data_IF_459348717217
#
_entry.id   IF_459348717217
#
_cell.length_a   1.000
_cell.length_b   1.000
_cell.length_c   1.000
_cell.angle_alpha   90.00
_cell.angle_beta   90.00
_cell.angle_gamma   90.00
#
_symmetry.space_group_name_H-M   'P 1'
#
loop_
_entity.id
_entity.type
_entity.pdbx_description
1 polymer ?
#
# COMPACT_ATOMS: atom_id res chain seq x y z
N UNK A 1 15.60 -3.48 -5.21
CA UNK A 1 14.75 -2.33 -4.16
C UNK A 1 13.36 -1.26 -4.65
N UNK A 2 12.30 -1.44 -3.94
CA UNK A 2 11.34 -0.69 -3.94
C UNK A 2 10.61 -0.23 -2.66
N UNK A 3 10.89 1.22 -2.45
CA UNK A 3 9.82 1.13 -1.09
C UNK A 3 8.21 0.74 -0.95
N UNK A 4 7.77 0.70 0.46
CA UNK A 4 7.05 0.17 0.06
C UNK A 4 5.66 1.17 1.45
N UNK A 5 4.66 0.90 1.04
CA UNK A 5 3.61 2.08 1.85
C UNK A 5 3.77 1.31 3.45
N UNK A 6 4.66 1.66 4.50
CA UNK A 6 4.78 1.22 5.49
C UNK A 6 3.77 0.23 6.11
N UNK A 7 2.16 0.48 6.40
CA UNK A 7 1.54 -0.61 7.01
C UNK A 7 0.78 -1.16 6.25
N UNK A 8 1.19 -1.33 4.71
CA UNK A 8 0.36 -1.77 3.65
C UNK A 8 -1.28 -1.77 3.96
N UNK A 9 -2.09 -0.26 4.06
CA UNK A 9 -2.58 0.49 3.93
C UNK A 9 -3.41 0.82 2.71
N UNK A 10 -4.25 0.49 2.30
CA UNK A 10 -5.27 0.55 0.81
C UNK A 10 -4.96 2.62 1.03
N UNK A 11 -4.04 3.11 0.33
CA UNK A 11 -3.66 4.52 0.15
C UNK A 11 -4.94 5.37 -0.25
N UNK A 12 -5.43 4.66 -1.43
CA UNK A 12 -6.58 5.44 -1.81
C UNK A 12 -7.56 6.01 -1.18
N UNK A 13 -7.84 5.04 0.06
CA UNK A 13 -8.90 5.11 0.94
C UNK A 13 -8.59 5.45 2.76
N UNK A 14 -7.15 6.37 2.40
CA UNK A 14 -6.52 6.89 3.70
C UNK A 14 -6.76 8.23 3.54
N UNK A 15 -7.00 8.95 4.63
CA UNK A 15 -7.36 10.60 4.58
C UNK A 15 -5.84 11.12 4.13
N UNK A 16 -5.85 12.93 4.17
CA UNK A 16 -4.55 12.90 3.37
C UNK A 16 -3.37 12.47 3.86
N UNK A 17 -3.94 13.08 5.85
CA UNK A 17 -2.49 12.87 7.13
C UNK A 17 -2.00 11.31 6.57
N UNK A 18 -2.84 10.33 6.64
CA UNK A 18 -2.30 9.14 6.93
C UNK A 18 -1.62 8.66 5.39
N UNK A 19 -2.33 8.86 4.82
CA UNK A 19 -1.66 8.58 3.68
C UNK A 19 -0.36 9.18 3.34
N UNK A 20 -0.21 10.53 3.39
CA UNK A 20 0.99 11.01 3.69
C UNK A 20 2.29 10.54 4.41
N UNK A 21 1.76 10.43 5.93
CA UNK A 21 2.65 9.05 6.81
C UNK A 21 2.71 8.14 5.94
N UNK A 22 1.99 7.48 5.70
CA UNK A 22 2.09 5.74 5.47
C UNK A 22 3.49 5.83 3.86
N UNK A 23 2.97 6.70 3.00
CA UNK A 23 4.26 7.01 2.04
C UNK A 23 5.62 7.27 2.57
N UNK A 24 5.82 8.54 3.64
CA UNK A 24 7.16 9.04 4.25
C UNK A 24 7.70 8.04 5.05
N UNK A 25 6.70 7.35 5.66
CA UNK A 25 7.47 6.00 6.69
C UNK A 25 8.31 4.98 6.06
N UNK A 26 7.11 4.93 4.62
CA UNK A 26 7.67 3.83 3.69
C UNK A 26 9.09 4.13 2.91
N UNK A 27 9.50 5.85 2.74
CA UNK A 27 10.30 6.10 2.14
C UNK A 27 11.25 5.98 3.58
N UNK A 28 11.32 6.13 4.56
CA UNK A 28 12.38 6.51 5.44
C UNK A 28 13.29 5.03 5.56
N UNK A 29 12.09 3.63 6.13
CA UNK A 29 12.31 2.23 6.29
C UNK A 29 13.19 2.17 5.11
N UNK A 30 13.03 2.59 3.77
CA UNK A 30 13.55 2.12 2.61
C UNK A 30 15.27 3.09 2.91
N UNK A 31 15.24 3.98 2.77
CA UNK A 31 16.25 4.72 3.11
C UNK A 31 17.34 4.04 4.41
N UNK A 32 16.61 3.40 5.73
CA UNK A 32 17.08 3.23 6.42
C UNK A 32 17.87 2.08 6.16
N UNK A 33 17.29 0.66 5.23
CA UNK A 33 17.59 -0.38 4.81
C UNK A 33 18.59 -0.43 3.98
N UNK A 34 18.69 0.64 2.92
CA UNK A 34 19.01 0.23 1.79
C UNK A 34 20.42 2.07 1.78
N UNK A 35 20.31 2.47 2.51
CA UNK A 35 21.23 3.68 2.34
C UNK A 35 21.48 4.09 1.33
N UNK A 36 20.23 4.54 0.19
CA UNK A 36 19.86 5.76 -0.73
C UNK A 36 18.34 5.61 -1.22
N UNK A 37 18.13 6.74 -1.89
CA UNK A 37 17.04 7.02 -2.24
C UNK A 37 16.05 6.13 -2.89
N UNK A 38 14.76 5.75 -2.49
CA UNK A 38 13.91 4.60 -3.29
C UNK A 38 13.65 5.87 -4.87
N UNK A 39 13.42 5.25 -5.94
CA UNK A 39 13.16 5.47 -6.97
C UNK A 39 11.84 4.93 -7.29
N UNK A 40 11.15 4.61 -6.36
CA UNK A 40 9.48 3.94 -6.75
C UNK A 40 8.95 3.47 -5.31
N UNK A 41 7.79 3.12 -5.41
CA UNK A 41 6.90 2.47 -4.11
C UNK A 41 6.09 1.71 -4.57
N UNK A 42 6.10 0.57 -3.62
CA UNK A 42 5.17 -0.85 -3.73
C UNK A 42 3.71 -0.33 -2.94
N UNK A 43 2.88 0.32 -4.18
CA UNK A 43 1.88 0.64 -3.23
C UNK A 43 0.97 -0.81 -2.98
N UNK A 44 -0.15 -0.84 -1.93
CA UNK A 44 -0.75 -2.05 -1.09
C UNK A 44 -1.84 -2.22 -2.51
N UNK A 45 -1.48 -3.40 -2.68
CA UNK A 45 -2.46 -4.02 -3.77
C UNK A 45 -2.67 -3.32 -4.95
N UNK A 46 -1.50 -2.15 -5.24
CA UNK A 46 -1.31 -1.85 -6.65
C UNK A 46 -2.12 -0.48 -6.56
N UNK A 47 -3.13 -0.14 -5.30
CA UNK A 47 -4.01 0.20 -4.85
C UNK A 47 -3.77 1.72 -5.16
N UNK A 48 -4.40 2.79 -6.41
CA UNK A 48 -3.88 4.00 -6.56
C UNK A 48 -5.33 4.77 -7.17
N UNK A 49 -4.90 6.39 -7.26
CA UNK A 49 -5.72 7.41 -7.35
C UNK A 49 -5.14 8.33 -7.37
N UNK A 50 -5.75 9.55 -8.29
CA UNK A 50 -4.84 10.76 -8.79
C UNK A 50 -4.12 10.93 -7.97
N UNK A 51 -4.45 11.34 -6.12
CA UNK A 51 -4.27 11.75 -5.03
C UNK A 51 -3.29 11.41 -4.51
N UNK A 52 -2.65 9.81 -4.78
CA UNK A 52 -1.39 9.07 -4.41
C UNK A 52 -0.71 9.51 -5.26
N UNK A 53 -1.04 9.14 -6.83
CA UNK A 53 -0.21 9.64 -7.89
C UNK A 53 0.65 10.78 -7.87
N UNK A 54 -0.18 12.05 -7.36
CA UNK A 54 0.54 13.33 -7.15
C UNK A 54 1.46 13.49 -5.72
N UNK A 55 1.34 12.36 -4.64
CA UNK A 55 2.03 12.63 -3.54
C UNK A 55 3.36 11.61 -3.95
N UNK A 56 2.88 10.54 -4.70
CA UNK A 56 4.27 9.89 -5.05
C UNK A 56 5.24 10.71 -5.91
N UNK A 57 4.37 11.61 -6.72
CA UNK A 57 5.23 12.72 -7.80
C UNK A 57 5.87 14.01 -6.90
N UNK A 58 5.35 14.43 -6.01
CA UNK A 58 5.85 15.23 -4.79
C UNK A 58 6.85 14.73 -3.88
N UNK A 59 7.30 13.54 -3.28
CA UNK A 59 7.79 13.01 -2.79
C UNK A 59 9.21 12.46 -3.42
N UNK A 60 9.13 12.93 -5.15
CA UNK A 60 10.32 12.70 -5.97
C UNK A 60 10.49 11.38 -6.55
N UNK A 61 9.37 10.29 -6.42
CA UNK A 61 9.70 8.86 -7.37
C UNK A 61 9.38 8.90 -8.59
N UNK A 62 10.24 8.19 -9.23
CA UNK A 62 10.55 8.35 -10.91
C UNK A 62 9.45 7.42 -11.29
N UNK A 63 9.07 6.75 -10.75
CA UNK A 63 7.79 5.25 -11.59
C UNK A 63 6.82 5.13 -10.04
N UNK A 64 6.13 4.36 -10.74
CA UNK A 64 4.98 3.71 -10.10
C UNK A 64 5.04 2.27 -10.61
N UNK A 65 4.34 1.23 -10.16
CA UNK A 65 3.98 -0.39 -11.01
C UNK A 65 2.41 -0.57 -10.84
N UNK A 66 1.46 -0.96 -11.67
CA UNK A 66 0.28 -0.59 -11.57
C UNK A 66 -0.11 -1.79 -12.52
N UNK A 67 -1.68 -2.39 -12.21
CA UNK A 67 -1.79 -3.49 -13.03
C UNK A 67 -2.26 -3.10 -14.81
N UNK A 68 -2.60 -3.77 -15.78
CA UNK A 68 -2.89 -3.21 -16.66
C UNK A 68 -4.81 -3.09 -16.94
N UNK A 69 -5.44 -3.19 -15.81
CA UNK A 69 -6.95 -2.79 -15.88
C UNK A 69 -6.83 -1.62 -15.34
N UNK A 70 -6.00 -0.90 -14.65
CA UNK A 70 -5.95 0.60 -14.11
C UNK A 70 -6.00 1.41 -15.26
N UNK A 71 -4.86 1.13 -16.35
CA UNK A 71 -4.83 1.95 -17.30
C UNK A 71 -6.28 2.02 -18.41
N UNK A 72 -6.98 3.68 -18.52
CA UNK A 72 -8.14 4.12 -18.84
C UNK A 72 -8.06 4.24 -20.48
N UNK A 73 -6.94 5.60 -21.09
CA UNK A 73 -6.95 5.46 -22.31
C UNK A 73 -5.11 5.74 -22.24
N UNK A 74 -4.69 5.76 -23.47
CA UNK A 74 -3.02 5.93 -23.78
C UNK A 74 -2.98 7.10 -24.67
N UNK A 75 -2.09 7.61 -24.85
CA UNK A 75 -1.55 8.69 -26.38
C UNK A 75 -0.62 8.30 -26.39
N UNK A 76 -0.21 7.23 -27.67
CA UNK A 76 1.04 7.08 -28.05
C UNK A 76 1.68 7.85 -29.54
N UNK A 77 2.54 8.63 -29.32
CA UNK A 77 3.56 9.30 -30.32
C UNK A 77 4.14 7.74 -30.88
N UNK A 78 3.50 7.71 -32.24
CA UNK A 78 3.88 6.35 -33.06
C UNK A 78 4.77 6.84 -33.80
N UNK A 79 5.45 7.69 -34.22
CA UNK A 79 6.59 8.16 -34.93
C UNK A 79 7.73 8.04 -34.08
N UNK A 80 7.75 8.22 -32.78
CA UNK A 80 8.83 8.14 -32.00
C UNK A 80 9.66 6.76 -31.41
N UNK A 81 8.75 5.30 -31.45
CA UNK A 81 8.79 4.41 -31.14
C UNK A 81 9.73 3.81 -32.25
N UNK A 82 9.95 4.67 -33.52
CA UNK A 82 11.09 4.05 -34.73
C UNK A 82 12.00 4.59 -34.66
N UNK A 83 12.28 5.73 -33.49
CA UNK A 83 13.57 6.72 -34.15
C UNK A 83 14.52 6.24 -32.83
N UNK A 84 15.82 5.74 -32.85
CA UNK A 84 16.52 5.60 -31.95
C UNK A 84 17.40 7.02 -32.06
N UNK A 85 17.20 8.07 -31.23
CA UNK A 85 18.13 9.29 -30.52
C UNK A 85 17.14 10.33 -30.61
N UNK A 86 17.28 10.59 -29.88
CA UNK A 86 17.47 12.80 -29.82
C UNK A 86 16.05 13.40 -30.14
N UNK A 87 14.84 12.91 -29.71
CA UNK A 87 13.98 14.02 -29.59
C UNK A 87 13.19 13.35 -27.91
N UNK A 88 13.14 14.39 -27.01
CA UNK A 88 12.46 13.91 -25.94
C UNK A 88 10.59 15.03 -26.65
N UNK A 89 10.67 14.85 -28.10
CA UNK A 89 9.26 15.21 -28.72
C UNK A 89 8.25 14.61 -27.71
N UNK A 90 7.27 15.37 -26.85
CA UNK A 90 6.27 15.79 -26.15
C UNK A 90 5.49 14.59 -26.98
N UNK A 91 4.43 14.05 -26.71
CA UNK A 91 3.53 13.15 -27.37
C UNK A 91 2.23 14.64 -28.36
N UNK A 92 2.47 15.11 -29.20
CA UNK A 92 1.37 15.78 -29.86
C UNK A 92 0.03 16.03 -29.43
N UNK A 93 -0.19 17.35 -28.44
CA UNK A 93 -1.99 17.08 -28.59
C UNK A 93 -3.18 16.90 -29.19
N UNK A 94 -2.08 16.83 -31.00
CA UNK A 94 -2.97 16.35 -31.74
C UNK A 94 -3.63 14.55 -31.80
N UNK A 95 -2.79 13.91 -31.08
CA UNK A 95 -2.62 12.70 -31.00
C UNK A 95 -3.75 12.16 -30.32
N UNK A 96 -5.31 11.13 -30.93
CA UNK A 96 -5.85 11.01 -30.14
C UNK A 96 -5.65 9.71 -28.87
N UNK A 97 -6.68 9.83 -27.88
CA UNK A 97 -6.71 9.50 -26.97
C UNK A 97 -7.49 7.87 -27.71
N UNK A 98 -6.57 6.85 -27.38
CA UNK A 98 -7.08 5.04 -27.19
C UNK A 98 -7.16 4.61 -26.37
N UNK A 99 -8.69 4.13 -25.90
CA UNK A 99 -8.95 3.49 -24.85
C UNK A 99 -8.31 2.26 -24.86
N UNK A 100 -7.89 1.96 -23.50
CA UNK A 100 -7.33 0.93 -23.38
C UNK A 100 -7.95 0.22 -22.01
N UNK A 101 -9.21 0.33 -21.60
CA UNK A 101 -9.77 0.09 -20.64
C UNK A 101 -10.46 -1.82 -20.58
N UNK A 102 -10.20 -2.28 -19.74
CA UNK A 102 -10.34 -3.68 -19.43
C UNK A 102 -8.60 -4.28 -20.01
N UNK A 103 -7.63 -3.76 -19.70
CA UNK A 103 -6.28 -3.92 -19.73
C UNK A 103 -5.54 -4.48 -20.53
N UNK A 104 -6.29 -3.87 -21.72
CA UNK A 104 -5.54 -4.11 -22.80
C UNK A 104 -4.54 -3.11 -23.48
N UNK A 105 -3.70 -2.65 -22.30
CA UNK A 105 -2.51 -1.97 -22.66
C UNK A 105 -1.27 -2.65 -23.06
N UNK A 106 -0.10 -1.96 -23.49
CA UNK A 106 0.93 -2.78 -23.99
C UNK A 106 2.08 -2.92 -22.59
N UNK A 107 1.83 -3.97 -22.06
CA UNK A 107 2.81 -3.91 -20.68
C UNK A 107 4.20 -3.97 -20.98
N UNK A 108 4.53 -3.64 -22.19
CA UNK A 108 6.26 -3.68 -22.10
C UNK A 108 6.87 -2.27 -22.82
N UNK A 109 6.33 -1.54 -22.37
CA UNK A 109 6.93 0.11 -22.41
C UNK A 109 6.40 0.88 -20.82
N UNK A 110 7.02 1.32 -20.84
CA UNK A 110 6.63 2.37 -19.77
C UNK A 110 5.93 3.98 -20.68
N UNK A 111 4.98 4.20 -19.48
CA UNK A 111 4.40 5.31 -19.72
C UNK A 111 4.20 6.57 -19.19
N UNK A 112 3.95 7.81 -19.73
CA UNK A 112 4.01 8.97 -18.75
C UNK A 112 2.61 9.29 -18.45
N UNK A 113 2.26 9.53 -16.87
CA UNK A 113 1.08 9.55 -16.00
C UNK A 113 1.70 11.37 -16.09
N UNK A 114 0.55 12.42 -16.05
CA UNK A 114 0.30 13.31 -15.76
C UNK A 114 -0.50 13.96 -14.53
N UNK A 115 -0.28 14.20 -13.88
CA UNK A 115 -0.81 15.01 -12.75
C UNK A 115 -2.33 15.54 -13.48
N UNK A 116 -3.67 15.75 -12.84
CA UNK A 116 -4.94 16.12 -13.27
C UNK A 116 -4.60 17.67 -13.00
N UNK A 117 -3.82 18.14 -12.15
CA UNK A 117 -4.19 19.52 -11.44
C UNK A 117 -3.64 20.64 -12.37
N UNK A 118 -2.93 20.23 -13.90
CA UNK A 118 -2.63 20.90 -14.63
C UNK A 118 -1.14 21.05 -14.42
N UNK A 119 -0.40 21.28 -13.18
CA UNK A 119 0.87 21.50 -13.57
C UNK A 119 2.14 21.19 -14.16
N UNK A 120 1.78 19.81 -15.32
CA UNK A 120 2.42 19.23 -15.84
C UNK A 120 3.62 18.67 -15.22
N UNK A 121 3.39 17.75 -13.53
CA UNK A 121 3.86 17.13 -12.98
C UNK A 121 3.68 15.72 -13.58
N UNK A 122 4.80 14.98 -13.50
CA UNK A 122 4.37 13.55 -13.60
C UNK A 122 5.39 12.43 -13.53
N UNK A 123 4.72 11.33 -13.57
CA UNK A 123 5.80 9.97 -12.94
C UNK A 123 5.44 9.26 -13.98
N UNK A 124 6.35 7.99 -13.76
CA UNK A 124 6.78 6.73 -15.26
C UNK A 124 5.45 6.06 -14.45
N UNK A 125 4.41 5.15 -15.13
CA UNK A 125 4.15 3.83 -14.72
C UNK A 125 4.43 3.26 -15.54
N UNK A 126 4.72 1.74 -15.21
CA UNK A 126 5.15 0.11 -15.84
C UNK A 126 3.80 -0.47 -15.24
N UNK A 127 3.23 -1.03 -16.34
CA UNK A 127 2.11 -2.33 -16.05
C UNK A 127 2.81 -3.49 -16.35
N UNK A 128 2.36 -4.54 -15.29
CA UNK A 128 3.17 -5.57 -15.66
C UNK A 128 2.40 -6.22 -16.43
N UNK A 129 2.82 -7.64 -16.98
CA UNK A 129 1.73 -9.09 -17.38
C UNK A 129 1.11 -9.67 -17.20
N UNK A 130 0.32 -9.59 -16.85
CA UNK A 130 -1.04 -10.25 -16.03
C UNK A 130 -1.15 -11.69 -16.26
N UNK A 131 -1.14 -12.19 -17.45
CA UNK A 131 -1.24 -13.29 -17.93
C UNK A 131 -0.27 -13.73 -17.00
N UNK A 132 1.04 -13.56 -17.32
CA UNK A 132 2.97 -14.31 -16.95
C UNK A 132 2.47 -13.95 -15.23
N UNK A 133 2.44 -13.25 -14.64
CA UNK A 133 2.05 -13.20 -13.14
C UNK A 133 0.81 -13.65 -12.53
N UNK A 134 -0.19 -13.62 -13.37
CA UNK A 134 -1.24 -15.53 -13.00
C UNK A 134 -0.62 -16.39 -13.13
N UNK A 135 0.03 -17.05 -14.08
CA UNK A 135 0.70 -17.95 -14.62
C UNK A 135 1.55 -18.28 -13.28
N UNK A 136 2.48 -17.41 -13.13
CA UNK A 136 3.53 -17.64 -11.47
C UNK A 136 2.75 -17.55 -10.58
N UNK A 137 1.67 -17.39 -10.42
CA UNK A 137 1.06 -17.50 -8.92
C UNK A 137 0.13 -18.63 -9.20
N UNK A 138 -0.33 -19.04 -9.99
CA UNK A 138 -1.69 -20.07 -9.89
C UNK A 138 -1.33 -21.43 -11.04
N UNK A 139 -0.45 -21.03 -12.20
CA UNK A 139 -0.32 -22.27 -13.45
C UNK A 139 0.68 -23.06 -13.53
N UNK A 140 1.65 -23.06 -11.87
CA UNK A 140 2.68 -24.16 -11.70
C UNK A 140 3.73 -23.80 -12.95
N UNK A 141 4.02 -22.70 -13.70
CA UNK A 141 5.08 -21.72 -14.33
C UNK A 141 6.69 -21.91 -13.72
N UNK A 142 6.55 -22.17 -11.83
CA UNK A 142 7.30 -22.04 -11.55
C UNK A 142 8.26 -23.82 -11.28
N UNK A 143 7.25 -24.95 -11.90
CA UNK A 143 7.50 -26.12 -11.99
C UNK A 143 9.11 -26.31 -12.50
N UNK A 144 9.58 -25.24 -13.55
CA UNK A 144 11.41 -25.10 -14.26
C UNK A 144 11.49 -24.36 -14.56
N UNK A 145 12.53 -23.94 -14.41
CA UNK A 145 13.34 -22.39 -15.06
C UNK A 145 13.14 -22.50 -16.36
N UNK A 146 13.25 -23.87 -17.27
CA UNK A 146 12.60 -23.58 -18.63
C UNK A 146 11.41 -23.62 -19.10
N UNK A 147 10.49 -23.78 -18.51
CA UNK A 147 9.02 -23.67 -18.37
C UNK A 147 8.74 -22.37 -18.06
N UNK A 148 9.35 -21.13 -17.21
CA UNK A 148 9.67 -20.03 -17.09
C UNK A 148 9.60 -19.22 -17.98
N UNK A 149 11.09 -19.56 -18.78
CA UNK A 149 11.48 -18.82 -19.28
C UNK A 149 11.18 -19.15 -21.58
N UNK A 150 10.07 -20.15 -20.79
CA UNK A 150 9.61 -20.08 -22.68
C UNK A 150 8.14 -19.39 -22.08
N UNK A 151 7.47 -19.22 -21.18
CA UNK A 151 6.13 -18.32 -20.87
C UNK A 151 7.31 -16.84 -21.35
N UNK A 152 8.04 -16.75 -20.43
CA UNK A 152 8.97 -15.21 -21.09
C UNK A 152 8.84 -14.64 -22.32
N UNK A 153 9.62 -15.79 -23.03
CA UNK A 153 9.68 -16.16 -23.92
C UNK A 153 8.48 -15.62 -24.70
N UNK A 154 6.95 -16.16 -24.87
CA UNK A 154 6.33 -16.12 -25.48
C UNK A 154 5.41 -14.55 -25.04
N UNK A 155 5.48 -14.19 -23.96
CA UNK A 155 5.43 -12.48 -24.05
C UNK A 155 6.22 -11.50 -24.42
N UNK A 156 6.84 -11.48 -24.50
CA UNK A 156 8.51 -10.76 -25.01
C UNK A 156 7.53 -10.36 -26.31
N UNK A 157 8.09 -8.86 -26.93
CA UNK A 157 6.97 -8.05 -27.84
C UNK A 157 8.42 -8.05 -29.14
N UNK A 158 9.48 -8.01 -28.82
CA UNK A 158 10.80 -7.94 -29.58
C UNK A 158 11.87 -7.48 -28.93
N UNK A 159 12.95 -7.20 -29.91
CA UNK A 159 14.37 -6.40 -29.03
C UNK A 159 13.64 -5.30 -28.33
N UNK A 160 14.71 -5.26 -27.93
CA UNK A 160 14.18 -4.03 -26.60
C UNK A 160 12.63 -3.50 -25.76
N UNK A 161 12.08 -4.85 -26.12
CA UNK A 161 10.88 -4.84 -24.52
C UNK A 161 11.21 -5.09 -23.38
N UNK A 162 10.29 -5.06 -22.85
CA UNK A 162 10.50 -5.08 -21.23
C UNK A 162 9.41 -6.15 -21.09
N UNK A 163 10.00 -7.75 -20.41
CA UNK A 163 9.10 -8.48 -19.93
C UNK A 163 9.10 -8.23 -18.64
N UNK A 164 8.28 -8.00 -18.03
CA UNK A 164 8.28 -7.49 -16.20
C UNK A 164 6.48 -7.99 -15.74
N UNK A 165 6.78 -8.85 -14.30
CA UNK A 165 5.72 -9.45 -13.83
C UNK A 165 5.70 -8.50 -12.62
N UNK A 166 4.57 -8.51 -11.92
CA UNK A 166 3.98 -8.32 -10.47
C UNK A 166 3.52 -9.35 -9.71
N UNK A 167 4.35 -10.03 -8.56
CA UNK A 167 3.74 -11.17 -7.82
C UNK A 167 4.02 -11.17 -6.36
N UNK A 168 2.93 -11.67 -5.55
CA UNK A 168 3.21 -11.94 -4.01
C UNK A 168 4.67 -12.47 -4.08
N UNK A 169 6.00 -12.25 -2.97
CA UNK A 169 7.09 -12.71 -2.75
C UNK A 169 6.77 -14.13 -2.25
N UNK A 170 5.80 -14.84 -1.56
CA UNK A 170 5.49 -16.27 -1.26
C UNK A 170 5.14 -17.16 -2.26
N UNK A 171 4.95 -16.34 -3.46
CA UNK A 171 5.17 -17.39 -4.80
C UNK A 171 6.10 -18.06 -4.76
N UNK A 172 7.49 -17.46 -4.20
CA UNK A 172 8.13 -18.13 -4.54
C UNK A 172 9.14 -19.22 -3.23
N UNK A 173 8.39 -19.92 -3.01
CA UNK A 173 9.07 -20.88 -2.15
C UNK A 173 7.86 -21.29 -0.74
N UNK A 174 6.97 -20.46 -0.72
CA UNK A 174 6.02 -20.93 0.58
C UNK A 174 4.78 -21.58 -0.38
N UNK A 175 3.99 -20.54 -1.45
CA UNK A 175 3.12 -21.36 -2.44
C UNK A 175 3.50 -22.07 -3.13
N UNK A 176 4.59 -22.04 -3.74
CA UNK A 176 5.45 -23.17 -5.03
C UNK A 176 6.72 -23.68 -4.25
N UNK A 177 7.08 -24.56 -3.57
CA UNK A 177 8.18 -25.37 -3.32
C UNK A 177 9.11 -25.56 -4.23
N UNK A 178 10.30 -24.94 -3.89
CA UNK A 178 11.60 -24.85 -4.65
C UNK A 178 11.45 -23.53 -6.12
N UNK A 179 10.50 -22.44 -5.83
CA UNK A 179 10.14 -21.49 -6.79
C UNK A 179 11.18 -20.67 -6.60
N UNK A 180 12.14 -20.36 -5.83
CA UNK A 180 12.89 -19.15 -4.94
C UNK A 180 14.51 -20.05 -6.14
N UNK A 181 14.29 -21.51 -6.21
CA UNK A 181 15.66 -22.12 -6.99
C UNK A 181 15.14 -22.07 -8.41
N UNK A 182 13.72 -22.05 -8.78
CA UNK A 182 13.32 -21.74 -10.41
C UNK A 182 13.72 -20.71 -10.90
N UNK A 183 13.39 -19.34 -9.80
CA UNK A 183 13.71 -18.17 -10.42
C UNK A 183 15.13 -17.63 -10.54
N UNK A 184 16.18 -18.57 -9.70
CA UNK A 184 17.47 -18.46 -9.09
C UNK A 184 18.14 -19.03 -10.95
N UNK A 185 17.41 -20.11 -11.61
CA UNK A 185 18.15 -20.60 -12.06
C UNK A 185 17.87 -19.90 -13.56
N UNK A 186 16.37 -19.38 -13.98
CA UNK A 186 15.81 -18.86 -14.64
C UNK A 186 16.52 -17.43 -15.03
N UNK A 187 16.80 -16.87 -14.16
CA UNK A 187 17.14 -15.52 -14.05
C UNK A 187 19.18 -15.70 -14.58
N UNK A 188 19.58 -16.43 -13.70
CA UNK A 188 21.47 -16.48 -13.69
C UNK A 188 21.62 -17.28 -15.15
N UNK A 189 20.45 -17.90 -15.55
CA UNK A 189 20.93 -19.45 -16.94
C UNK A 189 19.93 -19.14 -18.25
N UNK A 190 19.11 -19.34 -17.75
CA UNK A 190 17.86 -19.66 -19.01
C UNK A 190 17.59 -18.84 -19.81
N UNK A 191 17.42 -17.45 -19.24
CA UNK A 191 16.98 -16.75 -19.91
C UNK A 191 18.42 -16.07 -20.66
N UNK A 192 19.03 -15.59 -19.92
CA UNK A 192 20.45 -14.83 -20.35
C UNK A 192 20.90 -16.03 -22.00
N UNK A 193 20.84 -17.43 -21.66
CA UNK A 193 21.10 -18.29 -22.60
C UNK A 193 20.15 -18.14 -23.98
N UNK A 194 18.96 -17.91 -23.51
CA UNK A 194 17.94 -17.04 -24.54
C UNK A 194 18.37 -15.72 -25.26
N UNK A 195 18.95 -14.96 -24.65
CA UNK A 195 19.19 -13.77 -25.48
C UNK A 195 18.39 -12.72 -24.36
N UNK A 196 17.73 -13.18 -23.37
CA UNK A 196 17.65 -12.01 -22.44
C UNK A 196 18.26 -11.39 -21.76
N UNK A 197 17.69 -9.82 -21.65
CA UNK A 197 18.78 -9.01 -20.53
C UNK A 197 18.76 -8.91 -19.30
N UNK A 198 18.92 -9.66 -18.21
CA UNK A 198 18.43 -8.91 -16.94
C UNK A 198 18.32 -7.56 -16.49
N UNK A 199 17.08 -6.86 -15.93
CA UNK A 199 18.00 -5.10 -16.06
C UNK A 199 16.54 -5.21 -14.27
N UNK A 200 16.55 -3.97 -14.02
CA UNK A 200 15.64 -3.35 -13.18
C UNK A 200 14.89 -1.90 -14.54
N UNK A 201 14.13 -1.87 -13.34
CA UNK A 201 13.09 -0.60 -13.97
C UNK A 201 13.72 0.69 -14.16
N UNK A 202 14.65 0.96 -13.42
CA UNK A 202 15.69 2.40 -13.14
C UNK A 202 16.45 2.17 -14.75
N UNK A 203 16.63 1.18 -14.62
CA UNK A 203 17.79 1.11 -15.90
C UNK A 203 17.33 1.11 -16.82
N UNK A 204 15.82 0.41 -16.86
CA UNK A 204 15.40 0.43 -18.36
C UNK A 204 14.81 1.74 -18.83
N UNK A 205 14.39 2.59 -17.60
CA UNK A 205 13.47 4.35 -17.59
C UNK A 205 15.01 4.69 -17.89
N UNK A 206 16.09 4.85 -17.98
CA UNK A 206 17.45 5.59 -18.20
C UNK A 206 17.50 5.70 -19.58
N UNK A 207 17.18 4.11 -20.17
CA UNK A 207 17.57 3.72 -21.71
C UNK A 207 16.16 4.26 -22.47
N UNK A 208 15.42 4.07 -21.94
CA UNK A 208 13.75 3.80 -22.30
C UNK A 208 12.88 5.19 -21.63
N UNK A 209 13.03 6.43 -22.00
CA UNK A 209 12.08 7.27 -21.40
C UNK A 209 10.80 6.97 -21.85
N UNK A 210 9.80 7.31 -21.44
CA UNK A 210 8.51 7.20 -21.82
C UNK A 210 7.73 8.19 -22.79
N UNK A 211 8.00 7.47 -23.91
CA UNK A 211 7.23 8.04 -25.15
C UNK A 211 5.30 8.26 -25.21
N UNK A 212 5.13 7.45 -24.35
CA UNK A 212 3.64 7.45 -24.32
C UNK A 212 2.49 8.12 -23.07
N UNK A 213 2.05 8.66 -23.18
CA UNK A 213 0.96 8.96 -22.17
C UNK A 213 -0.27 7.72 -21.83
N UNK A 214 -0.46 8.25 -20.29
CA UNK A 214 -1.39 7.19 -19.75
C UNK A 214 -2.43 8.40 -19.18
N UNK A 215 -3.68 7.66 -19.16
CA UNK A 215 -4.89 7.84 -18.17
C UNK A 215 -4.85 7.10 -17.04
N UNK A 216 -4.83 6.89 -15.83
CA UNK A 216 -5.64 5.79 -14.90
C UNK A 216 -6.82 6.44 -14.79
N UNK A 217 -7.54 5.14 -14.46
CA UNK A 217 -8.93 4.66 -14.28
C UNK A 217 -9.23 5.32 -12.77
N UNK A 218 -9.90 6.42 -12.09
CA UNK A 218 -10.43 6.61 -11.45
C UNK A 218 -11.51 5.82 -10.45
N UNK A 219 -11.80 4.44 -10.96
CA UNK A 219 -12.63 3.45 -10.58
C UNK A 219 -14.00 3.75 -10.34
N UNK A 220 -14.94 3.29 -10.25
CA UNK A 220 -16.43 3.30 -10.52
C UNK A 220 -16.75 4.55 -9.65
N UNK A 221 -16.21 4.08 -8.12
CA UNK A 221 -16.63 6.04 -7.54
C UNK A 221 -15.70 6.46 -7.75
N UNK A 222 -14.99 6.61 -7.96
CA UNK A 222 -13.96 8.01 -8.11
C UNK A 222 -12.93 7.94 -7.47
N UNK A 223 -12.30 6.58 -6.60
CA UNK A 223 -12.20 6.29 -5.24
C UNK A 223 -10.78 5.59 -5.51
N UNK A 224 -10.49 4.93 -6.95
CA UNK A 224 -9.09 4.53 -7.01
C UNK A 224 -9.61 3.36 -7.83
N UNK A 225 -8.65 2.59 -8.05
CA UNK A 225 -8.45 1.21 -8.46
C UNK A 225 -7.36 0.53 -7.81
N UNK A 226 -7.40 -1.04 -7.84
CA UNK A 226 -6.51 -1.82 -7.28
C UNK A 226 -6.10 -3.43 -8.23
N UNK A 227 -5.23 -3.83 -7.57
CA UNK A 227 -5.16 -5.06 -9.19
C UNK A 227 -5.73 -5.67 -8.94
N UNK A 228 -6.41 -5.80 -7.48
CA UNK A 228 -6.81 -7.70 -6.93
C UNK A 228 -8.39 -7.49 -6.79
N UNK A 229 -9.22 -6.39 -7.52
CA UNK A 229 -10.61 -5.79 -7.08
C UNK A 229 -11.01 -5.32 -8.58
N UNK A 230 -11.56 -6.37 -9.48
CA UNK A 230 -12.42 -5.63 -10.44
C UNK A 230 -13.43 -4.44 -10.58
N UNK A 231 -14.00 -3.99 -8.84
CA UNK A 231 -14.70 -3.10 -8.76
C UNK A 231 -13.77 -1.95 -7.87
N UNK A 232 -12.38 -1.42 -8.55
CA UNK A 232 -11.52 -0.54 -8.54
C UNK A 232 -10.86 -0.54 -6.74
N UNK A 233 -11.17 0.02 -5.34
CA UNK A 233 -10.91 -0.15 -3.95
C UNK A 233 -12.05 -0.58 -3.35
N UNK A 234 -13.22 -0.69 -4.01
CA UNK A 234 -14.38 -1.72 -3.44
C UNK A 234 -14.64 -2.44 -2.28
N UNK A 235 -13.05 -3.50 -2.44
CA UNK A 235 -13.26 -4.54 -1.51
C UNK A 235 -12.31 -4.07 -0.33
N UNK A 236 -12.08 -3.18 0.12
CA UNK A 236 -11.46 -2.38 1.62
C UNK A 236 -12.08 -1.41 2.30
N UNK A 237 -13.51 -1.17 1.46
CA UNK A 237 -14.41 -0.09 1.88
C UNK A 237 -16.06 -0.97 2.35
N UNK A 238 -16.06 -1.68 1.19
CA UNK A 238 -17.77 -2.26 1.34
C UNK A 238 -17.88 -3.64 0.42
N UNK A 239 -19.22 -3.83 0.66
CA UNK A 239 -19.40 -5.13 -0.05
C UNK A 239 -19.94 -4.88 -1.58
N UNK A 240 -18.57 -5.62 -2.37
CA UNK A 240 -18.70 -5.30 -3.70
C UNK A 240 -18.92 -6.73 -4.15
N UNK A 241 -19.28 -7.97 -3.55
CA UNK A 241 -19.53 -9.51 -3.83
C UNK A 241 -18.10 -10.01 -4.21
N UNK A 242 -16.97 -9.31 -4.15
CA UNK A 242 -15.39 -10.34 -4.29
C UNK A 242 -15.78 -10.82 -2.78
N UNK A 243 -15.51 -12.45 -3.36
CA UNK A 243 -15.36 -13.41 -2.07
C UNK A 243 -14.13 -14.45 -2.09
N UNK A 244 -13.94 -14.33 -1.32
CA UNK A 244 -11.50 -15.12 -1.01
C UNK A 244 -12.31 -16.16 0.56
N UNK A 245 -12.46 -17.12 0.38
CA UNK A 245 -12.69 -18.46 1.13
C UNK A 245 -13.96 -17.82 1.52
N UNK A 246 -15.18 -18.21 0.94
CA UNK A 246 -16.38 -17.78 1.48
C UNK A 246 -17.18 -18.78 0.77
N UNK A 247 -18.11 -19.19 1.81
CA UNK A 247 -19.16 -20.16 1.21
C UNK A 247 -20.82 -19.64 0.79
N UNK A 248 -21.51 -20.27 0.44
CA UNK A 248 -22.38 -19.43 -0.43
C UNK A 248 -23.36 -19.18 0.24
N UNK A 249 -23.85 -17.77 0.25
CA UNK A 249 -24.61 -17.02 1.00
C UNK A 249 -24.26 -16.28 1.67
N UNK A 250 -22.57 -16.14 2.15
CA UNK A 250 -21.65 -15.23 2.89
C UNK A 250 -21.63 -14.23 1.97
N UNK A 251 -21.32 -12.98 2.44
CA UNK A 251 -21.27 -11.37 1.81
C UNK A 251 -20.54 -10.30 3.03
N UNK A 252 -20.10 -9.14 2.22
CA UNK A 252 -18.82 -8.64 2.81
C UNK A 252 -19.37 -7.09 3.38
N UNK A 253 -20.96 -7.41 3.54
CA UNK A 253 -21.54 -6.23 4.25
C UNK A 253 -20.76 -5.80 5.95
N UNK A 254 -20.40 -6.52 6.38
CA UNK A 254 -19.34 -5.88 7.53
C UNK A 254 -18.34 -4.66 7.51
N UNK A 255 -17.78 -5.01 5.91
CA UNK A 255 -16.74 -4.48 5.58
C UNK A 255 -16.77 -2.71 6.19
N UNK A 256 -18.20 -2.03 5.51
CA UNK A 256 -18.31 -0.40 5.81
C UNK A 256 -19.17 -0.40 7.15
N UNK A 257 -19.65 -1.17 8.22
CA UNK A 257 -19.52 -0.92 9.45
C UNK A 257 -18.07 -0.71 10.06
N UNK A 258 -17.28 -2.01 9.79
CA UNK A 258 -15.93 -1.91 10.08
C UNK A 258 -14.65 -0.62 10.08
N UNK A 259 -15.36 0.19 9.21
CA UNK A 259 -14.32 1.63 8.41
C UNK A 259 -15.21 2.50 8.87
N UNK A 260 -16.35 2.42 9.63
CA UNK A 260 -16.81 3.35 10.05
C UNK A 260 -16.61 3.39 11.22
N UNK A 261 -16.46 2.39 12.18
CA UNK A 261 -16.06 2.14 14.23
C UNK A 261 -14.49 2.48 13.98
N UNK A 262 -13.35 2.24 12.88
CA UNK A 262 -12.37 2.54 13.33
C UNK A 262 -12.37 3.80 12.83
N UNK A 263 -12.97 4.71 11.50
CA UNK A 263 -12.93 5.88 12.16
C UNK A 263 -13.06 6.92 12.46
N UNK A 264 -14.16 6.84 13.02
CA UNK A 264 -14.70 7.24 14.47
C UNK A 264 -13.07 6.98 15.72
N UNK A 265 -12.81 6.40 16.02
CA UNK A 265 -11.58 5.95 16.95
C UNK A 265 -10.84 6.63 16.53
N UNK A 266 -10.32 6.87 15.42
CA UNK A 266 -8.89 7.39 14.56
C UNK A 266 -9.14 8.93 14.41
N UNK A 267 -10.70 9.55 14.12
CA UNK A 267 -10.83 11.12 14.04
C UNK A 267 -10.99 11.52 15.91
N UNK A 268 -10.89 10.48 16.50
CA UNK A 268 -11.05 10.89 18.11
C UNK A 268 -9.45 10.74 18.46
N UNK A 269 -8.37 9.97 18.28
CA UNK A 269 -7.45 9.90 18.50
C UNK A 269 -6.47 11.16 17.68
N UNK A 270 -6.89 11.05 16.95
CA UNK A 270 -6.97 12.79 15.71
C UNK A 270 -6.56 14.19 16.25
N UNK A 271 -8.50 13.94 16.96
CA UNK A 271 -8.61 15.22 17.22
C UNK A 271 -7.50 15.47 18.93
N UNK A 272 -7.51 14.70 19.52
CA UNK A 272 -6.43 14.84 20.81
C UNK A 272 -4.84 14.92 20.58
N UNK A 273 -4.66 14.32 19.72
CA UNK A 273 -3.05 14.68 19.47
C UNK A 273 -2.87 16.03 18.70
N UNK A 274 -3.79 16.68 17.90
CA UNK A 274 -3.43 18.24 17.57
C UNK A 274 -3.58 18.90 18.24
N UNK A 275 -4.58 18.57 19.92
CA UNK A 275 -4.71 19.54 20.94
C UNK A 275 -3.38 19.40 21.91
N UNK A 276 -2.46 18.36 21.65
CA UNK A 276 -0.97 18.54 22.03
C UNK A 276 0.19 19.87 21.52
N UNK A 277 -0.46 20.62 20.58
CA UNK A 277 0.39 21.17 19.66
C UNK A 277 0.71 22.15 20.92
N UNK A 278 1.73 22.85 20.50
CA UNK A 278 2.51 24.10 22.10
C UNK A 278 2.30 23.74 23.15
N UNK A 279 1.76 22.37 23.50
CA UNK A 279 2.25 22.14 24.92
C UNK A 279 3.32 20.69 24.94
N UNK A 280 3.06 19.44 24.25
CA UNK A 280 4.16 18.62 23.99
C UNK A 280 4.98 18.70 22.77
N UNK A 281 4.31 18.93 21.67
CA UNK A 281 4.76 19.37 20.24
C UNK A 281 4.77 20.88 19.92
N UNK A 282 5.51 20.99 19.26
CA UNK A 282 5.48 22.08 18.50
C UNK A 282 4.82 22.06 17.13
N UNK A 283 5.18 20.95 16.13
CA UNK A 283 4.20 20.32 15.61
C UNK A 283 3.76 18.60 15.54
N UNK A 284 2.77 18.63 16.21
CA UNK A 284 2.54 17.17 16.05
C UNK A 284 2.37 16.33 15.08
N UNK A 285 1.79 16.33 13.94
CA UNK A 285 2.32 15.96 12.83
C UNK A 285 3.09 15.70 12.32
N UNK A 286 4.24 17.18 12.37
CA UNK A 286 5.82 16.47 11.84
C UNK A 286 6.27 15.63 13.22
N UNK A 287 6.34 15.42 14.15
CA UNK A 287 6.66 14.59 15.22
C UNK A 287 5.79 13.08 14.68
N UNK A 288 4.64 12.63 14.51
CA UNK A 288 4.43 11.89 14.03
C UNK A 288 5.03 11.25 12.69
N UNK A 289 5.16 12.09 11.43
CA UNK A 289 6.10 11.77 10.43
C UNK A 289 7.65 11.23 10.67
N UNK A 290 7.93 11.84 11.29
CA UNK A 290 9.46 11.75 12.19
C UNK A 290 9.73 10.35 12.81
N UNK A 291 8.18 9.93 13.46
CA UNK A 291 8.46 8.87 14.95
C UNK A 291 8.98 7.68 14.41
N UNK A 292 8.67 7.38 12.84
CA UNK A 292 9.12 6.22 12.40
C UNK A 292 10.98 6.22 12.63
N UNK A 293 11.91 7.06 12.87
CA UNK A 293 13.30 6.27 13.57
C UNK A 293 12.98 6.00 14.40
N UNK A 294 12.25 6.02 15.32
CA UNK A 294 12.24 5.50 16.55
C UNK A 294 11.86 4.30 16.47
N UNK A 295 10.64 3.79 15.66
CA UNK A 295 10.23 2.45 15.73
C UNK A 295 11.01 1.68 14.63
N UNK A 296 12.26 2.00 13.76
CA UNK A 296 13.13 1.51 12.81
C UNK A 296 14.53 0.67 13.52
N UNK A 297 14.97 2.27 14.69
CA UNK A 297 16.18 1.96 15.43
C UNK A 297 16.07 1.89 16.94
N UNK A 298 16.17 1.25 17.58
CA UNK A 298 15.58 1.05 19.22
C UNK A 298 16.81 1.60 20.31
N UNK A 299 18.13 1.81 19.11
CA UNK A 299 18.72 3.29 19.95
C UNK A 299 18.46 4.50 19.70
N UNK A 300 17.84 4.25 18.79
CA UNK A 300 17.34 5.91 18.73
C UNK A 300 17.32 6.68 19.78
N UNK A 301 17.94 7.43 20.53
CA UNK A 301 17.44 8.61 22.21
C UNK A 301 15.68 9.25 21.83
N UNK A 302 15.18 8.77 22.67
CA UNK A 302 13.81 9.29 22.57
C UNK A 302 13.34 10.55 22.92
N UNK A 303 14.49 10.82 24.31
CA UNK A 303 14.98 12.30 24.44
C UNK A 303 15.73 13.15 23.21
N UNK A 304 16.42 12.76 22.97
CA UNK A 304 16.79 13.80 21.93
C UNK A 304 15.60 13.78 20.73
N UNK A 305 15.24 13.09 20.00
CA UNK A 305 13.34 12.79 19.65
C UNK A 305 13.03 13.90 19.98
N UNK A 306 12.51 14.06 21.30
CA UNK A 306 11.46 14.93 21.59
C UNK A 306 11.86 16.43 22.05
N UNK A 307 13.25 16.03 22.62
CA UNK A 307 13.88 17.61 22.58
C UNK A 307 13.55 18.57 21.10
N UNK A 308 14.01 17.54 20.01
CA UNK A 308 13.94 18.23 18.80
C UNK A 308 12.54 18.62 18.07
N UNK A 309 11.71 17.84 18.81
CA UNK A 309 9.96 18.54 18.43
C UNK A 309 9.26 18.73 19.32
N UNK A 310 9.73 18.84 20.69
CA UNK A 310 8.76 19.79 21.98
C UNK A 310 9.07 21.29 21.94
N UNK A 311 8.05 22.04 22.21
CA UNK A 311 8.33 23.37 22.26
C UNK A 311 9.30 23.88 23.51
N UNK A 312 9.54 23.10 24.38
CA UNK A 312 10.23 23.12 25.65
C UNK A 312 10.73 21.74 26.09
N UNK A 313 12.20 21.99 26.71
CA UNK A 313 12.19 20.56 27.48
C UNK A 313 10.86 20.05 28.55
N UNK A 314 10.82 19.17 28.26
CA UNK A 314 9.54 18.29 28.69
C UNK A 314 9.77 17.54 30.01
N UNK A 315 9.24 17.51 31.32
CA UNK A 315 9.29 16.46 32.56
C UNK A 315 8.96 15.64 31.86
N UNK A 316 9.23 14.18 32.50
CA UNK A 316 9.61 12.95 32.30
C UNK A 316 8.20 12.53 32.25
N UNK A 317 7.24 12.94 33.11
CA UNK A 317 5.97 12.43 33.21
C UNK A 317 5.21 13.44 31.22
N UNK A 318 5.97 14.13 31.30
CA UNK A 318 5.35 14.92 29.50
C UNK A 318 5.76 14.49 28.77
N UNK A 319 6.88 13.74 28.81
CA UNK A 319 7.91 12.93 27.70
C UNK A 319 7.16 11.46 27.42
N UNK A 320 6.64 10.80 28.47
CA UNK A 320 5.75 9.28 28.39
C UNK A 320 4.42 9.49 28.08
N UNK A 321 3.91 10.99 28.21
CA UNK A 321 2.99 11.30 28.00
C UNK A 321 3.04 11.86 26.32
N UNK A 322 4.19 12.15 25.75
CA UNK A 322 3.84 12.35 23.70
C UNK A 322 4.89 11.29 24.07
N UNK A 323 5.24 10.13 24.17
CA UNK A 323 5.54 8.91 23.35
C UNK A 323 4.38 8.05 23.61
N UNK A 324 3.31 8.15 24.07
CA UNK A 324 1.67 7.16 24.45
C UNK A 324 0.83 8.26 23.51
N UNK A 325 0.97 9.14 22.75
CA UNK A 325 0.42 9.66 21.96
C UNK A 325 0.83 9.26 20.24
N UNK A 326 2.13 9.25 20.53
CA UNK A 326 3.28 8.88 19.31
C UNK A 326 2.20 7.38 19.07
N UNK A 327 2.45 6.65 19.80
CA UNK A 327 1.79 5.00 20.07
C UNK A 327 0.41 4.92 19.56
N UNK A 328 -0.07 5.40 20.30
CA UNK A 328 -1.95 6.24 20.00
C UNK A 328 -1.81 6.17 18.18
N UNK A 329 -1.17 6.88 17.75
CA UNK A 329 -1.09 7.42 16.36
C UNK A 329 -0.33 6.42 15.77
N UNK A 330 0.86 5.54 15.80
CA UNK A 330 0.84 4.28 15.43
C UNK A 330 -0.17 3.56 15.13
N UNK A 331 -0.84 3.44 16.04
CA UNK A 331 -2.07 2.12 16.37
C UNK A 331 -3.43 2.73 15.23
N UNK A 332 -3.51 3.65 15.69
CA UNK A 332 -4.55 4.46 14.13
C UNK A 332 -4.24 4.23 12.98
N UNK A 333 -2.82 4.50 12.59
CA UNK A 333 -2.23 3.72 11.23
C UNK A 333 -2.35 2.35 11.33
N UNK A 334 -1.96 1.16 12.16
CA UNK A 334 -2.04 0.11 11.93
C UNK A 334 -3.43 -0.68 11.76
N UNK A 335 -4.14 0.03 12.55
CA UNK A 335 -6.01 -0.50 12.28
C UNK A 335 -6.36 -0.34 10.65
N UNK A 336 -5.16 -0.05 10.17
CA UNK A 336 -6.13 -0.25 8.34
C UNK A 336 -4.90 -0.80 7.37
N UNK A 337 -4.57 -1.91 8.00
CA UNK A 337 -3.36 -3.02 7.34
C UNK A 337 -4.64 -3.77 6.12
N UNK A 338 -4.47 -3.69 4.96
CA UNK A 338 -4.98 -4.15 4.01
C UNK A 338 -5.89 -5.31 4.39
N UNK A 339 -5.29 -6.70 4.76
CA UNK A 339 -5.13 -8.02 4.76
C UNK A 339 -6.40 -8.31 5.36
N UNK A 340 -6.94 -7.44 6.79
CA UNK A 340 -8.24 -7.42 7.64
C UNK A 340 -9.35 -7.12 7.00
N UNK A 341 -9.32 -6.71 5.23
CA UNK A 341 -10.90 -6.21 4.38
C UNK A 341 -10.36 -7.87 3.55
N UNK A 342 -9.53 -8.31 3.63
CA UNK A 342 -9.61 -9.49 2.15
C UNK A 342 -10.30 -10.36 1.70
N UNK A 343 -10.43 -11.18 3.38
CA UNK A 343 -11.71 -12.42 3.29
C UNK A 343 -12.45 -12.30 3.12
N UNK A 344 -12.96 -12.70 3.35
CA UNK A 344 -15.22 -13.08 3.67
C UNK A 344 -15.33 -12.67 4.50
N UNK A 345 -14.25 -13.14 6.29
CA UNK A 345 -15.71 -13.03 7.43
C UNK A 345 -14.41 -12.18 8.05
N UNK A 346 -15.57 -11.65 8.97
CA UNK A 346 -14.77 -10.33 10.19
C UNK A 346 -14.28 -11.19 11.49
N UNK A 347 -14.45 -12.64 11.05
CA UNK A 347 -13.71 -13.27 12.61
C UNK A 347 -12.46 -14.14 11.97
N UNK A 348 -12.11 -13.51 10.99
CA UNK A 348 -10.66 -14.21 10.52
C UNK A 348 -9.85 -13.65 11.78
N UNK A 349 -8.42 -13.94 11.29
CA UNK A 349 -7.07 -13.73 12.14
C UNK A 349 -7.03 -12.46 11.66
N UNK A 350 -7.50 -12.03 10.48
CA UNK A 350 -6.84 -10.37 9.83
C UNK A 350 -7.73 -9.61 10.60
N UNK A 351 -9.21 -9.54 10.47
CA UNK A 351 -10.05 -8.80 11.01
C UNK A 351 -9.29 -8.12 12.35
N UNK A 352 -9.20 -9.84 13.09
CA UNK A 352 -9.12 -10.30 14.67
C UNK A 352 -7.91 -8.90 14.65
N UNK A 353 -7.07 -9.13 14.36
CA UNK A 353 -5.52 -8.32 14.26
C UNK A 353 -5.51 -6.73 14.32
N UNK A 354 -6.85 -6.02 13.06
CA UNK A 354 -7.00 -4.84 13.44
C UNK A 354 -7.79 -4.38 14.73
N UNK A 355 -8.89 -5.30 14.80
CA UNK A 355 -9.38 -5.29 16.36
C UNK A 355 -8.55 -5.02 17.29
N UNK A 356 -7.45 -5.50 17.52
CA UNK A 356 -5.87 -5.67 18.79
C UNK A 356 -5.97 -3.81 18.47
N UNK A 357 -5.54 -3.49 17.28
CA UNK A 357 -4.36 -2.10 16.85
C UNK A 357 -5.84 -1.20 17.42
N UNK A 358 -7.12 -1.13 17.23
CA UNK A 358 -8.22 -0.52 17.72
C UNK A 358 -8.05 -0.76 19.15
N UNK A 359 -8.31 -1.63 19.95
CA UNK A 359 -8.19 -2.09 21.42
C UNK A 359 -7.28 -1.28 22.07
N UNK A 360 -5.65 -1.51 21.53
CA UNK A 360 -4.57 -0.69 21.72
C UNK A 360 -4.60 1.15 22.13
N UNK A 361 -5.04 1.43 20.85
CA UNK A 361 -5.60 2.54 20.88
C UNK A 361 -6.46 3.13 21.59
N UNK A 362 -7.68 2.42 21.86
CA UNK A 362 -8.66 2.68 23.15
C UNK A 362 -7.81 2.82 24.23
N UNK A 363 -7.26 1.77 24.68
CA UNK A 363 -6.19 1.57 25.91
C UNK A 363 -5.09 2.88 26.00
N UNK A 364 -4.47 3.57 25.13
CA UNK A 364 -4.19 4.47 25.13
C UNK A 364 -4.30 6.04 25.56
N UNK A 365 -5.97 5.87 25.11
CA UNK A 365 -6.55 6.82 25.29
C UNK A 365 -6.85 6.82 26.64
N UNK A 366 -7.10 5.90 27.40
CA UNK A 366 -7.79 5.41 28.84
C UNK A 366 -6.38 5.82 29.68
N UNK A 367 -5.30 5.27 29.47
CA UNK A 367 -3.93 5.94 29.80
C UNK A 367 -3.13 6.95 30.04
N UNK A 368 -3.77 8.12 28.53
CA UNK A 368 -3.40 9.52 29.04
C UNK A 368 -4.22 9.92 29.31
N UNK A 369 -5.67 9.74 30.28
CA UNK A 369 -6.62 10.16 30.77
C UNK A 369 -8.01 10.23 29.80
N UNK A 370 -7.52 10.68 28.72
CA UNK A 370 -8.63 11.08 28.01
C UNK A 370 -9.49 10.60 27.76
N UNK A 371 -11.07 11.87 27.63
CA UNK A 371 -12.15 11.04 27.27
C UNK A 371 -12.44 10.31 25.87
N UNK A 372 -12.16 8.73 26.23
CA UNK A 372 -12.86 8.12 24.85
C UNK A 372 -14.12 7.43 25.11
N UNK A 373 -15.04 7.17 23.69
CA UNK A 373 -15.99 6.58 23.96
C UNK A 373 -16.12 5.09 22.93
N UNK A 374 -15.44 3.95 23.85
CA UNK A 374 -15.79 2.92 23.65
C UNK A 374 -16.79 2.58 23.54
N UNK A 375 -18.27 2.57 24.17
CA UNK A 375 -19.29 2.20 23.57
C UNK A 375 -20.05 2.88 22.73
N UNK A 376 -19.52 4.19 22.37
CA UNK A 376 -19.89 4.29 20.32
C UNK A 376 -19.17 3.31 19.71
N UNK A 377 -18.35 3.31 19.86
CA UNK A 377 -17.16 2.40 19.20
C UNK A 377 -17.51 1.27 19.03
N UNK A 378 -18.13 0.46 19.91
CA UNK A 378 -18.90 -0.41 20.24
C UNK A 378 -19.91 -1.06 19.26
N UNK A 379 -21.03 -0.19 20.18
CA UNK A 379 -22.41 0.43 19.09
C UNK A 379 -22.21 0.41 17.26
N UNK A 380 -21.28 1.04 17.49
CA UNK A 380 -20.72 0.84 15.29
C UNK A 380 -20.28 -0.20 15.22
N UNK A 381 -19.56 -1.13 15.84
CA UNK A 381 -18.93 -1.94 15.77
C UNK A 381 -19.82 -3.40 15.54
N UNK A 382 -20.56 -2.98 16.24
CA UNK A 382 -21.96 -4.06 15.90
C UNK A 382 -22.77 -4.22 14.97
N UNK A 383 -22.89 -3.15 14.39
CA UNK A 383 -23.67 -3.18 12.75
C UNK A 383 -22.60 -4.64 11.79
N UNK A 384 -21.11 -4.41 11.96
CA UNK A 384 -20.33 -5.24 11.14
C UNK A 384 -20.88 -6.70 12.10
N UNK A 385 -21.60 -7.46 10.73
CA UNK A 385 -22.06 -9.20 11.10
C UNK A 385 -21.09 -9.90 10.36
N UNK A 386 -20.82 -10.88 11.71
CA UNK A 386 -20.16 -11.92 10.98
C UNK A 386 -21.13 -13.12 10.13
N UNK A 387 -20.62 -13.67 8.97
CA UNK A 387 -21.28 -14.98 8.23
C UNK A 387 -21.20 -15.77 8.84
N UNK A 388 -20.48 -16.27 10.29
CA UNK A 388 -20.80 -17.34 10.67
C UNK A 388 -21.69 -16.49 12.10
N UNK A 389 -23.34 -17.15 12.13
CA UNK A 389 -23.92 -16.60 13.36
C UNK A 389 -23.46 -17.33 14.71
N UNK A 390 -23.04 -17.86 14.63
CA UNK A 390 -22.70 -18.11 16.29
C UNK A 390 -21.48 -17.52 17.05
N UNK A 391 -20.91 -16.76 15.72
CA UNK A 391 -19.88 -16.13 16.39
C UNK A 391 -20.40 -14.47 16.77
N UNK A 392 -21.31 -14.24 15.82
CA UNK A 392 -22.55 -12.90 15.95
C UNK A 392 -22.02 -11.66 15.40
N UNK A 393 -21.48 -9.86 16.01
CA UNK A 393 -21.36 -9.47 15.17
C UNK A 393 -19.78 -8.83 16.08
N UNK A 394 -19.31 -8.31 15.41
CA UNK A 394 -17.66 -7.61 15.89
C UNK A 394 -17.61 -6.92 16.59
N UNK A 395 -18.33 -6.86 17.34
CA UNK A 395 -18.81 -5.87 18.57
C UNK A 395 -18.45 -7.47 19.93
N UNK A 396 -18.98 -8.90 19.46
CA UNK A 396 -19.14 -9.40 20.45
C UNK A 396 -17.62 -10.37 19.75
N UNK A 397 -17.54 -10.67 19.17
CA UNK A 397 -16.15 -11.10 18.78
C UNK A 397 -14.86 -10.27 19.37
N UNK A 398 -14.54 -8.78 19.38
CA UNK A 398 -14.14 -7.62 19.95
C UNK A 398 -13.89 -8.21 21.67
N UNK A 399 -15.34 -8.27 22.26
CA UNK A 399 -15.58 -8.67 23.83
C UNK A 399 -14.86 -9.93 24.16
N UNK A 400 -15.22 -10.70 23.33
CA UNK A 400 -14.77 -12.01 23.19
C UNK A 400 -13.09 -12.46 23.16
N UNK A 401 -12.30 -12.10 22.12
CA UNK A 401 -11.26 -12.09 21.57
C UNK A 401 -10.33 -11.15 21.81
N UNK A 402 -10.47 -10.25 21.60
CA UNK A 402 -9.73 -8.93 22.17
C UNK A 402 -9.30 -8.48 23.05
N UNK A 403 -10.45 -8.09 23.93
CA UNK A 403 -10.53 -7.59 25.19
C UNK A 403 -10.04 -8.11 26.16
N UNK A 404 -10.16 -9.63 26.20
CA UNK A 404 -9.19 -10.33 27.20
C UNK A 404 -7.75 -10.40 27.23
N UNK A 405 -7.00 -10.20 26.26
CA UNK A 405 -5.90 -9.54 25.28
C UNK A 405 -5.28 -8.54 25.64
N UNK A 406 -6.20 -7.24 25.87
CA UNK A 406 -5.52 -5.92 26.16
C UNK A 406 -4.81 -5.77 27.92
N UNK A 407 -5.65 -6.93 28.75
CA UNK A 407 -5.10 -6.96 30.14
C UNK A 407 -3.79 -7.76 30.05
N UNK A 408 -2.91 -8.46 29.36
CA UNK A 408 -1.91 -8.91 29.08
C UNK A 408 -0.62 -8.53 28.39
N UNK A 409 -1.05 -7.45 27.18
CA UNK A 409 -0.41 -7.15 26.31
C UNK A 409 -0.02 -5.90 26.74
N UNK A 410 0.91 -5.62 27.86
CA UNK A 410 1.87 -4.25 28.04
C UNK A 410 3.36 -4.74 27.99
N UNK A 411 3.22 -5.45 26.91
CA UNK A 411 4.77 -6.24 26.35
C UNK A 411 5.08 -5.43 25.13
N UNK A 412 4.59 -5.02 23.60
CA UNK A 412 4.58 -4.91 22.71
C UNK A 412 4.49 -2.98 22.41
N UNK A 413 5.14 -2.28 23.52
CA UNK A 413 5.56 -0.70 23.13
C UNK A 413 6.58 -0.63 22.08
N UNK A 414 6.09 -0.46 20.86
CA UNK A 414 7.24 0.18 20.18
C UNK A 414 8.22 1.62 20.29
N UNK A 415 7.01 2.59 20.19
CA UNK A 415 7.45 3.87 20.44
C UNK A 415 7.80 4.25 22.28
N UNK A 416 7.37 3.82 23.15
CA UNK A 416 7.29 3.97 24.25
C UNK A 416 8.18 2.93 25.30
N UNK A 417 8.65 2.28 25.08
CA UNK A 417 10.22 1.44 25.42
C UNK A 417 10.98 1.62 25.29
#
# INVERSE_FOLDING_TARGET
>A
AIAQAYNHAILPLCNERDRRTQVRWGLADFRYRFRREPESMWLPETAGNDEVLGLLIDEGLRFVILAPQQAERVRINRTAITACHDSADAVSPDHEWESVAGGTIDTSIAYRYLHRDGSGRSIAVFFYDQELAHAIAFEQALASSTSLVDRIAKAAKGVGSLVNVATDGESYGHHHRFGDLCLAYALAGDAPARGFRITNYGEYLEQHPPAAQVQISSGPEGEGTSWSCTHGVSRWIRDCGCQTDGEPGWNQSWREPLRKALDLLRDEAAAYFEATRGDLFTDPWAARDEAIELALDQQKSREDFLRRHAPRQLSREEEMRALAFLELQRNALLMYTSCGWFFSDISGIEPIQILKYAARAISLLDELGLPSRPQQFLKTLAEAKSNRPELGNAADIYRRVVEPLRESQQSNEILVK
#
